data_IF_068771825826
#
_entry.id   IF_068771825826
#
_cell.length_a   1.000
_cell.length_b   1.000
_cell.length_c   1.000
_cell.angle_alpha   90.00
_cell.angle_beta   90.00
_cell.angle_gamma   90.00
#
_symmetry.space_group_name_H-M   'P 1'
#
loop_
_entity.id
_entity.type
_entity.pdbx_description
1 polymer ?
#
# COMPACT_ATOMS: atom_id res chain seq x y z
N UNK A 1 -22.51 -54.68 56.72
CA UNK A 1 -23.05 -53.79 56.11
C UNK A 1 -22.07 -52.61 55.89
N UNK A 2 -21.57 -51.68 54.45
CA UNK A 2 -21.82 -50.81 54.29
C UNK A 2 -21.15 -49.85 55.72
N UNK A 3 -19.68 -48.58 55.97
CA UNK A 3 -19.29 -48.00 54.47
C UNK A 3 -18.31 -47.60 55.35
N UNK A 4 -16.84 -48.19 55.75
CA UNK A 4 -15.58 -47.38 54.54
C UNK A 4 -15.37 -45.99 55.55
N UNK A 5 -14.04 -45.51 55.92
CA UNK A 5 -12.23 -45.68 55.90
C UNK A 5 -11.71 -45.15 56.34
N UNK A 6 -10.20 -45.40 56.94
CA UNK A 6 -9.34 -44.93 57.11
C UNK A 6 -8.66 -43.43 57.44
N UNK A 7 -8.00 -42.95 58.34
CA UNK A 7 -6.64 -42.16 58.15
C UNK A 7 -5.15 -42.78 58.75
N UNK A 8 -4.40 -42.40 58.39
CA UNK A 8 -3.45 -43.00 58.61
C UNK A 8 -2.41 -41.70 59.00
N UNK A 9 -1.54 -42.49 60.06
CA UNK A 9 -0.15 -41.29 60.59
C UNK A 9 0.90 -40.92 59.55
N UNK A 10 1.52 -39.98 59.62
CA UNK A 10 2.94 -39.92 60.50
C UNK A 10 3.46 -38.61 60.03
N UNK A 11 4.71 -37.72 61.08
CA UNK A 11 5.49 -36.78 60.97
C UNK A 11 6.21 -36.66 59.48
N UNK A 12 6.69 -35.16 59.60
CA UNK A 12 8.32 -34.89 59.48
C UNK A 12 8.83 -35.41 58.54
N UNK A 13 9.46 -34.45 58.17
CA UNK A 13 10.90 -34.06 57.83
C UNK A 13 11.64 -33.09 56.46
N UNK A 14 12.69 -32.12 57.31
CA UNK A 14 12.51 -31.10 55.53
C UNK A 14 12.91 -31.37 54.51
N UNK A 15 12.98 -31.02 53.10
CA UNK A 15 14.02 -31.08 52.09
C UNK A 15 14.05 -29.65 51.68
N UNK A 16 15.21 -29.16 51.47
CA UNK A 16 15.68 -28.02 50.63
C UNK A 16 15.20 -27.84 49.09
N UNK A 17 14.49 -27.23 48.29
CA UNK A 17 14.23 -27.00 47.24
C UNK A 17 15.15 -25.86 46.75
N UNK A 18 15.99 -26.01 45.61
CA UNK A 18 16.48 -25.36 44.96
C UNK A 18 15.85 -24.71 43.89
N UNK A 19 15.84 -22.59 44.19
CA UNK A 19 15.10 -22.55 42.96
C UNK A 19 15.97 -22.73 42.04
N UNK A 20 15.65 -22.87 40.73
CA UNK A 20 16.42 -22.31 39.11
C UNK A 20 16.21 -21.62 39.05
N UNK A 21 17.81 -20.82 38.42
CA UNK A 21 17.44 -19.40 37.85
C UNK A 21 16.03 -19.24 37.09
N UNK A 22 15.32 -18.32 37.38
CA UNK A 22 14.24 -17.91 36.51
C UNK A 22 14.87 -17.19 35.37
N UNK A 23 14.33 -18.13 33.77
CA UNK A 23 14.57 -17.45 32.96
C UNK A 23 14.08 -16.50 32.71
N UNK A 24 14.49 -15.35 32.92
CA UNK A 24 13.55 -14.08 32.76
C UNK A 24 13.61 -13.23 31.54
N UNK A 25 12.08 -13.93 30.89
CA UNK A 25 11.41 -14.05 29.42
C UNK A 25 11.27 -12.50 30.11
N UNK A 26 11.63 -11.55 28.99
CA UNK A 26 11.73 -10.09 28.94
C UNK A 26 10.44 -9.78 28.85
N UNK A 27 9.98 -8.98 29.70
CA UNK A 27 8.28 -8.89 29.71
C UNK A 27 7.92 -8.71 28.11
N UNK A 28 7.44 -9.43 27.43
CA UNK A 28 6.62 -9.04 26.17
C UNK A 28 5.95 -7.52 26.24
N UNK A 29 6.02 -6.69 26.10
CA UNK A 29 5.69 -5.12 25.41
C UNK A 29 4.29 -5.34 25.57
N UNK A 30 3.55 -5.43 26.55
CA UNK A 30 2.28 -5.54 26.58
C UNK A 30 1.63 -4.19 25.61
N UNK A 31 1.03 -4.30 24.33
CA UNK A 31 0.84 -3.35 23.27
C UNK A 31 -1.00 -3.59 23.74
N UNK A 32 -1.31 -2.32 23.40
CA UNK A 32 -3.12 -2.14 23.93
C UNK A 32 -3.39 -2.60 22.45
N UNK A 33 -3.01 -2.88 21.50
CA UNK A 33 -3.10 -3.09 20.23
C UNK A 33 -2.96 -5.20 19.70
N UNK A 34 -3.86 -5.95 19.54
CA UNK A 34 -3.39 -6.95 19.20
C UNK A 34 -3.61 -7.33 17.84
N UNK A 35 -2.40 -8.20 17.30
CA UNK A 35 -2.57 -8.87 16.19
C UNK A 35 -2.90 -10.44 16.33
N UNK A 36 -4.38 -10.70 15.95
CA UNK A 36 -5.25 -11.36 16.65
C UNK A 36 -4.69 -12.85 16.41
N UNK A 37 -3.89 -13.50 15.09
CA UNK A 37 -3.20 -14.63 15.19
C UNK A 37 -1.67 -14.59 15.01
N UNK A 38 -0.81 -15.01 15.90
CA UNK A 38 0.63 -15.26 15.71
C UNK A 38 0.77 -15.50 14.01
N UNK A 39 1.09 -14.79 13.49
CA UNK A 39 1.51 -15.01 11.73
C UNK A 39 3.13 -15.82 11.68
N UNK A 40 2.81 -16.83 10.67
CA UNK A 40 4.33 -17.40 10.28
C UNK A 40 5.53 -16.19 9.60
N UNK A 41 6.66 -16.10 9.54
CA UNK A 41 7.56 -15.52 8.85
C UNK A 41 7.31 -15.42 7.33
N UNK A 42 6.98 -16.64 6.89
CA UNK A 42 6.58 -17.15 5.71
C UNK A 42 5.37 -15.91 5.35
N UNK A 43 4.30 -16.24 6.10
CA UNK A 43 3.29 -15.55 5.83
C UNK A 43 3.35 -13.91 5.67
N UNK A 44 3.82 -13.14 6.77
CA UNK A 44 4.72 -11.74 7.06
C UNK A 44 5.02 -11.61 5.76
N UNK A 45 6.12 -12.32 5.46
CA UNK A 45 7.14 -12.39 3.72
C UNK A 45 6.33 -12.04 2.78
N UNK A 46 4.90 -13.28 2.58
CA UNK A 46 3.97 -13.53 1.49
C UNK A 46 3.48 -11.85 1.48
N UNK A 47 2.80 -11.58 2.47
CA UNK A 47 1.71 -10.14 2.16
C UNK A 47 2.62 -8.96 2.40
N UNK A 48 3.89 -8.90 3.05
CA UNK A 48 4.63 -7.42 2.89
C UNK A 48 4.96 -7.30 1.52
N UNK A 49 5.10 -6.10 0.91
CA UNK A 49 5.33 -5.31 -0.44
C UNK A 49 6.95 -5.46 -0.61
N UNK A 50 7.53 -5.08 0.27
CA UNK A 50 8.57 -5.21 0.64
C UNK A 50 9.18 -5.36 2.06
N UNK A 51 10.62 -5.89 2.33
CA UNK A 51 11.67 -6.90 3.20
C UNK A 51 12.69 -6.31 3.54
N UNK A 52 12.97 -5.53 4.25
CA UNK A 52 14.67 -5.16 4.20
C UNK A 52 15.12 -4.93 6.13
N UNK A 53 16.34 -5.08 5.88
CA UNK A 53 17.17 -5.06 6.62
C UNK A 53 17.99 -3.52 7.03
N UNK A 54 17.73 -2.85 7.52
CA UNK A 54 18.47 -1.56 7.73
C UNK A 54 18.54 -0.97 8.90
N UNK A 55 19.01 0.32 9.11
CA UNK A 55 19.06 1.48 10.22
C UNK A 55 18.14 2.82 10.11
N UNK A 56 17.47 3.48 10.88
CA UNK A 56 16.57 4.91 10.95
C UNK A 56 17.83 5.68 10.86
N UNK A 57 18.32 6.45 9.84
CA UNK A 57 19.08 7.71 9.75
C UNK A 57 17.99 9.10 10.15
N UNK A 58 17.04 8.96 10.05
CA UNK A 58 16.32 10.14 10.72
C UNK A 58 14.75 9.68 11.24
N UNK A 59 14.50 9.98 12.21
CA UNK A 59 13.10 10.12 12.53
C UNK A 59 12.47 11.51 12.94
N UNK A 60 11.29 11.38 12.07
CA UNK A 60 10.49 12.42 12.04
C UNK A 60 8.70 12.51 12.38
N UNK A 61 7.80 13.28 12.55
CA UNK A 61 6.52 13.61 12.84
C UNK A 61 6.01 13.74 11.64
N UNK A 62 5.39 13.28 10.58
CA UNK A 62 4.67 13.77 9.18
C UNK A 62 3.23 13.35 9.73
N UNK A 63 2.28 14.46 8.77
CA UNK A 63 0.39 14.38 8.68
C UNK A 63 0.96 13.53 7.28
N UNK A 64 0.14 12.67 6.96
CA UNK A 64 -0.64 11.90 5.95
C UNK A 64 -1.79 11.50 5.86
N UNK A 65 -2.69 11.81 5.44
CA UNK A 65 -4.13 12.02 5.28
C UNK A 65 -5.19 12.61 6.33
N UNK A 66 -4.33 13.53 6.69
CA UNK A 66 -4.34 14.62 7.67
C UNK A 66 -4.65 14.00 9.32
N UNK A 67 -3.78 12.73 9.20
CA UNK A 67 -3.62 11.80 10.47
C UNK A 67 -2.10 11.96 10.84
N UNK A 68 -1.58 11.98 12.25
CA UNK A 68 -0.12 12.06 12.69
C UNK A 68 0.19 10.81 12.30
N UNK A 69 1.54 10.45 11.72
CA UNK A 69 2.47 9.07 11.84
C UNK A 69 3.82 9.66 12.36
N UNK A 70 4.07 8.53 12.39
CA UNK A 70 5.88 8.54 12.90
C UNK A 70 6.40 8.10 11.63
N UNK A 71 7.30 8.63 10.95
CA UNK A 71 8.24 8.28 9.54
C UNK A 71 9.60 8.04 10.70
N UNK A 72 10.22 7.09 9.87
CA UNK A 72 11.50 6.53 10.09
C UNK A 72 12.02 6.95 8.42
N UNK A 73 13.11 7.64 8.28
CA UNK A 73 13.93 7.55 6.96
C UNK A 73 15.15 6.52 6.98
N UNK A 74 15.30 5.29 6.30
CA UNK A 74 16.49 4.64 6.62
C UNK A 74 17.11 4.41 5.20
N UNK A 75 18.45 3.79 6.10
CA UNK A 75 19.33 3.32 5.11
C UNK A 75 19.25 1.81 4.94
N UNK A 76 18.91 1.15 3.76
CA UNK A 76 18.99 -0.06 3.70
C UNK A 76 20.17 -0.79 3.49
N UNK A 77 20.54 -1.57 4.44
CA UNK A 77 21.95 -2.36 4.41
C UNK A 77 21.37 -4.03 3.40
N UNK A 78 20.25 -5.10 3.22
CA UNK A 78 19.97 -5.51 2.44
C UNK A 78 18.54 -5.67 2.23
N UNK A 79 17.90 -6.20 1.51
CA UNK A 79 16.61 -5.98 0.83
C UNK A 79 16.16 -7.60 0.36
N UNK A 80 15.44 -8.06 1.56
CA UNK A 80 14.73 -8.94 0.74
C UNK A 80 14.02 -9.43 -0.01
N UNK A 81 13.33 -8.21 0.15
CA UNK A 81 11.92 -8.28 -0.99
C UNK A 81 11.66 -7.07 -1.69
N UNK A 82 11.00 -6.63 -2.39
CA UNK A 82 10.55 -5.55 -3.08
C UNK A 82 11.34 -4.43 -3.43
N UNK A 83 10.91 -3.55 -3.66
CA UNK A 83 12.10 -1.98 -3.69
C UNK A 83 12.87 -1.53 -2.75
N UNK A 84 13.87 -0.96 -2.95
CA UNK A 84 14.23 -0.20 -1.61
C UNK A 84 13.21 0.66 -0.95
N UNK A 85 13.46 0.48 0.69
CA UNK A 85 12.55 1.46 1.25
C UNK A 85 13.61 2.51 1.73
N UNK A 86 13.11 3.46 1.73
CA UNK A 86 14.14 4.90 1.96
C UNK A 86 13.11 5.45 3.33
N UNK A 87 11.81 5.51 3.40
CA UNK A 87 11.07 5.98 4.10
C UNK A 87 10.02 5.40 4.72
N UNK A 88 9.88 5.01 6.06
CA UNK A 88 8.61 4.01 6.08
C UNK A 88 8.09 5.17 7.47
N UNK A 89 6.37 4.97 7.13
CA UNK A 89 5.24 4.78 7.82
C UNK A 89 4.86 4.25 9.42
N UNK A 90 4.59 5.14 9.78
CA UNK A 90 4.02 3.61 11.28
C UNK A 90 3.30 4.93 11.92
N UNK A 91 1.94 4.16 12.61
CA UNK A 91 1.00 4.93 13.61
C UNK A 91 2.60 5.84 14.82
N UNK A 92 1.19 6.93 15.44
CA UNK A 92 2.23 7.35 16.20
C UNK A 92 2.80 6.93 17.28
N UNK A 93 1.81 6.06 18.33
CA UNK A 93 2.34 5.27 19.53
C UNK A 93 1.86 4.15 19.28
N UNK A 94 1.87 2.76 20.44
CA UNK A 94 1.51 1.38 20.42
C UNK A 94 0.72 1.02 20.64
N UNK A 95 -0.20 2.32 20.98
CA UNK A 95 -2.04 2.17 21.27
C UNK A 95 -2.37 1.63 19.31
N UNK A 96 -2.07 2.63 18.98
CA UNK A 96 -2.36 2.24 17.27
C UNK A 96 -1.50 1.70 16.59
N UNK A 97 -0.92 0.82 17.28
CA UNK A 97 0.00 -0.16 16.77
C UNK A 97 1.23 0.45 16.01
N UNK A 98 1.54 1.46 16.28
CA UNK A 98 2.86 2.11 16.13
C UNK A 98 4.13 1.73 16.60
N UNK A 99 5.40 1.66 16.02
CA UNK A 99 6.47 1.29 15.87
C UNK A 99 7.36 2.57 16.37
N UNK A 100 8.23 1.98 17.28
CA UNK A 100 9.09 3.43 17.90
C UNK A 100 10.61 2.51 17.32
N UNK A 101 11.08 3.91 16.27
CA UNK A 101 12.61 3.68 15.86
C UNK A 101 13.51 4.56 16.64
N UNK A 102 14.42 3.87 16.91
CA UNK A 102 15.78 4.59 17.50
C UNK A 102 16.44 4.52 16.66
N UNK A 103 17.76 5.62 17.10
CA UNK A 103 18.72 5.93 15.74
C UNK A 103 20.11 5.09 16.52
N UNK A 104 20.70 4.31 15.51
CA UNK A 104 21.84 3.47 15.72
C UNK A 104 21.34 1.78 16.00
N UNK A 105 20.18 1.63 15.85
CA UNK A 105 19.22 0.29 15.84
C UNK A 105 19.40 -0.34 14.59
N UNK A 106 19.62 -1.39 14.53
CA UNK A 106 19.36 -1.72 12.88
C UNK A 106 17.91 -2.66 12.74
N UNK A 107 16.74 -3.04 12.14
CA UNK A 107 15.42 -3.17 12.20
C UNK A 107 15.44 -4.51 10.86
N UNK A 108 14.44 -5.26 11.10
CA UNK A 108 14.21 -6.15 9.90
C UNK A 108 12.93 -5.49 9.58
N UNK A 109 12.41 -4.91 8.82
CA UNK A 109 11.32 -4.74 8.33
C UNK A 109 10.28 -5.07 7.19
N UNK A 110 8.82 -5.55 7.91
CA UNK A 110 7.98 -6.31 6.84
C UNK A 110 7.04 -4.97 6.43
N UNK A 111 7.31 -4.13 5.76
CA UNK A 111 6.82 -3.07 4.77
C UNK A 111 5.85 -3.54 4.07
N UNK A 112 4.56 -2.88 3.99
CA UNK A 112 3.28 -3.19 3.37
C UNK A 112 3.56 -1.59 2.85
N UNK A 113 2.41 -1.30 1.26
CA UNK A 113 2.07 0.01 0.96
C UNK A 113 0.52 0.13 1.39
N UNK A 114 -0.12 -0.18 1.76
CA UNK A 114 -1.51 -0.07 2.06
C UNK A 114 -2.11 1.19 1.95
N UNK A 115 -1.10 2.35 2.41
CA UNK A 115 -0.90 3.56 2.62
C UNK A 115 -0.93 4.71 1.44
N UNK A 116 -0.11 3.37 0.23
CA UNK A 116 0.31 4.44 -1.22
C UNK A 116 1.73 4.71 -0.70
N UNK A 117 2.40 4.51 0.68
CA UNK A 117 3.36 5.05 1.22
C UNK A 117 4.31 3.74 1.56
N UNK A 118 5.45 2.99 2.14
CA UNK A 118 5.60 1.36 2.69
C UNK A 118 5.22 2.20 4.53
N UNK A 119 4.85 1.70 4.91
CA UNK A 119 4.08 1.61 5.91
C UNK A 119 4.37 0.07 6.73
N UNK A 120 4.29 0.18 8.06
CA UNK A 120 4.70 -0.93 8.58
C UNK A 120 4.02 -0.89 10.27
N UNK A 121 3.51 -1.39 11.12
CA UNK A 121 2.77 -2.20 12.59
C UNK A 121 4.01 -2.04 13.13
N UNK A 122 3.89 -2.71 14.79
CA UNK A 122 4.70 -2.61 15.70
C UNK A 122 5.21 -4.32 15.32
N UNK A 123 4.11 -4.99 14.91
CA UNK A 123 4.03 -6.77 14.52
C UNK A 123 4.95 -6.96 13.34
N UNK A 124 5.27 -5.84 12.58
CA UNK A 124 5.84 -5.86 11.28
C UNK A 124 7.49 -5.44 11.23
N UNK A 125 7.81 -5.00 12.49
CA UNK A 125 9.16 -5.07 13.18
C UNK A 125 9.94 -5.13 13.91
N UNK A 126 11.08 -5.64 13.69
CA UNK A 126 12.33 -6.96 14.23
C UNK A 126 13.28 -6.50 14.13
N UNK A 127 13.77 -6.28 15.81
CA UNK A 127 15.20 -5.94 16.35
C UNK A 127 15.59 -6.93 17.39
N UNK A 128 17.09 -7.41 17.38
CA UNK A 128 17.43 -7.95 17.95
C UNK A 128 18.02 -9.39 17.74
N UNK A 129 17.54 -10.54 18.47
CA UNK A 129 17.89 -11.82 18.32
C UNK A 129 16.85 -12.55 17.34
N UNK A 130 15.65 -11.64 17.54
CA UNK A 130 14.56 -12.48 16.38
C UNK A 130 14.90 -12.70 15.03
N UNK A 131 16.10 -11.27 14.57
CA UNK A 131 16.11 -10.58 13.13
C UNK A 131 16.93 -11.65 12.81
N UNK A 132 18.07 -12.34 13.68
CA UNK A 132 18.52 -13.35 12.56
C UNK A 132 17.96 -14.33 12.58
N UNK A 133 17.02 -14.99 13.33
CA UNK A 133 16.20 -16.27 12.99
C UNK A 133 15.47 -16.05 12.21
N UNK A 134 14.67 -14.84 11.98
CA UNK A 134 13.72 -14.68 10.52
C UNK A 134 14.85 -14.60 9.61
N UNK A 135 15.88 -13.98 9.59
CA UNK A 135 16.58 -13.43 8.08
C UNK A 135 17.00 -15.41 7.80
N UNK A 136 17.17 -16.04 8.64
CA UNK A 136 17.59 -17.69 7.91
C UNK A 136 16.22 -18.37 7.66
N UNK A 137 15.36 -18.04 8.25
CA UNK A 137 13.87 -18.61 8.02
C UNK A 137 13.63 -17.66 6.39
N UNK A 138 13.59 -16.52 6.31
CA UNK A 138 13.60 -15.76 4.91
C UNK A 138 14.52 -16.57 3.81
N UNK A 139 15.92 -16.61 4.25
CA UNK A 139 16.99 -17.59 3.26
C UNK A 139 16.37 -18.63 2.84
N UNK A 140 15.70 -19.41 3.85
CA UNK A 140 15.27 -21.13 3.75
C UNK A 140 14.08 -21.21 3.33
N UNK A 141 13.15 -20.20 3.25
CA UNK A 141 12.13 -20.00 2.35
C UNK A 141 12.07 -20.14 0.67
N UNK A 142 12.33 -21.22 0.72
CA UNK A 142 12.22 -21.59 -0.89
C UNK A 142 11.49 -21.08 -1.79
N UNK A 143 11.64 -19.96 -2.45
CA UNK A 143 10.76 -19.68 -3.44
C UNK A 143 9.85 -19.83 -3.69
N UNK A 144 8.53 -19.94 -3.77
CA UNK A 144 7.67 -20.56 -3.52
C UNK A 144 7.67 -21.45 -5.05
N UNK A 145 7.45 -22.55 -4.47
CA UNK A 145 7.72 -23.72 -5.53
C UNK A 145 6.85 -23.51 -7.20
N UNK A 146 8.25 -22.86 -7.82
CA UNK A 146 7.40 -22.90 -9.50
C UNK A 146 7.02 -24.27 -10.09
N UNK A 147 5.76 -23.79 -9.93
CA UNK A 147 5.19 -25.64 -10.59
C UNK A 147 5.78 -26.06 -12.33
N UNK A 148 5.95 -27.07 -11.90
CA UNK A 148 6.64 -27.64 -13.21
C UNK A 148 6.03 -27.33 -14.58
N UNK A 149 6.60 -26.64 -15.28
CA UNK A 149 5.67 -26.21 -16.64
C UNK A 149 5.12 -27.29 -17.37
N UNK A 150 3.68 -27.10 -17.26
CA UNK A 150 2.92 -27.99 -18.18
C UNK A 150 0.92 -27.52 -17.49
N UNK A 151 0.25 -28.61 -17.69
CA UNK A 151 -0.91 -28.63 -17.24
C UNK A 151 -1.05 -29.60 -15.36
N UNK A 152 -1.78 -28.50 -15.02
CA UNK A 152 -2.09 -28.24 -13.56
C UNK A 152 -3.66 -28.75 -13.18
N UNK A 153 -4.18 -29.25 -12.42
CA UNK A 153 -5.63 -29.29 -12.02
C UNK A 153 -5.76 -28.42 -11.05
N UNK A 154 -6.27 -27.11 -11.16
CA UNK A 154 -6.20 -26.36 -9.91
C UNK A 154 -7.46 -26.14 -9.66
N UNK A 155 -8.01 -25.84 -8.19
CA UNK A 155 -9.18 -24.86 -7.91
C UNK A 155 -9.53 -23.84 -7.98
N UNK A 156 -10.12 -23.27 -8.82
CA UNK A 156 -10.39 -21.77 -9.00
C UNK A 156 -11.73 -21.36 -8.30
N UNK A 157 -11.73 -20.18 -7.69
CA UNK A 157 -13.08 -19.45 -7.10
C UNK A 157 -13.31 -17.97 -8.47
N UNK A 158 -14.28 -18.08 -9.11
CA UNK A 158 -14.80 -17.30 -9.86
C UNK A 158 -15.26 -15.82 -9.35
N UNK A 159 -15.03 -14.81 -9.91
CA UNK A 159 -14.12 -13.31 -8.98
C UNK A 159 -15.72 -12.61 -9.99
N UNK A 160 -16.94 -13.24 -10.53
CA UNK A 160 -18.04 -12.36 -11.10
C UNK A 160 -18.14 -11.18 -10.14
N UNK A 161 -18.40 -11.48 -9.25
CA UNK A 161 -18.94 -10.67 -8.03
C UNK A 161 -18.13 -9.49 -7.80
N UNK A 162 -16.94 -9.54 -7.94
CA UNK A 162 -15.86 -9.00 -8.09
C UNK A 162 -15.94 -7.22 -8.84
N UNK A 163 -15.66 -6.11 -7.96
CA UNK A 163 -15.85 -5.02 -8.26
C UNK A 163 -14.40 -4.31 -8.41
N UNK A 164 -13.65 -3.82 -9.63
CA UNK A 164 -12.16 -3.00 -9.81
C UNK A 164 -12.83 -1.44 -10.05
N UNK A 165 -12.39 -0.76 -8.79
CA UNK A 165 -11.82 0.78 -9.33
C UNK A 165 -10.27 1.69 -9.50
N UNK A 166 -10.26 2.19 -10.31
CA UNK A 166 -9.28 3.20 -10.32
C UNK A 166 -9.98 4.23 -10.22
N UNK A 167 -8.94 4.62 -8.97
CA UNK A 167 -8.83 6.50 -8.69
C UNK A 167 -11.11 6.74 -8.33
N UNK A 168 -11.66 5.75 -7.74
CA UNK A 168 -12.66 5.70 -7.60
C UNK A 168 -13.77 5.44 -8.40
N UNK A 169 -13.18 5.34 -10.16
CA UNK A 169 -14.08 4.84 -11.08
C UNK A 169 -13.74 3.71 -11.20
N UNK A 170 -15.15 3.32 -11.15
CA UNK A 170 -15.37 1.61 -11.60
C UNK A 170 -14.86 1.55 -12.89
N UNK A 171 -13.95 0.37 -13.15
CA UNK A 171 -13.51 -0.14 -14.52
C UNK A 171 -14.12 -1.46 -14.72
N UNK A 172 -14.47 -1.85 -15.86
CA UNK A 172 -14.94 -3.07 -16.83
C UNK A 172 -13.36 -3.72 -16.92
N UNK A 173 -14.01 -5.19 -16.53
CA UNK A 173 -12.65 -5.83 -17.26
C UNK A 173 -13.90 -7.29 -17.97
N UNK A 174 -12.94 -7.48 -19.03
CA UNK A 174 -13.14 -9.06 -19.83
C UNK A 174 -12.30 -9.62 -20.24
N UNK A 175 -12.06 -10.92 -19.87
CA UNK A 175 -13.16 -12.19 -18.75
C UNK A 175 -12.93 -11.78 -17.45
N UNK A 176 -13.70 -12.56 -16.71
CA UNK A 176 -14.10 -12.06 -15.18
C UNK A 176 -12.67 -12.63 -14.49
N UNK A 177 -12.49 -12.19 -13.27
CA UNK A 177 -11.29 -12.61 -12.63
C UNK A 177 -11.80 -13.51 -11.82
N UNK A 178 -10.85 -14.23 -11.12
CA UNK A 178 -10.71 -15.36 -10.18
C UNK A 178 -10.12 -15.55 -9.16
N UNK A 179 -10.54 -15.68 -7.93
CA UNK A 179 -9.91 -16.47 -6.95
C UNK A 179 -9.19 -17.31 -7.06
N UNK A 180 -7.52 -17.43 -7.01
CA UNK A 180 -6.64 -18.31 -6.67
C UNK A 180 -5.64 -17.97 -5.67
N UNK A 181 -5.47 -19.28 -4.75
CA UNK A 181 -4.54 -19.13 -3.39
C UNK A 181 -4.50 -17.71 -2.97
N UNK A 182 -5.64 -17.24 -2.36
CA UNK A 182 -6.00 -16.31 -1.62
C UNK A 182 -5.32 -15.12 -2.57
N UNK A 183 -5.68 -14.94 -4.36
CA UNK A 183 -5.13 -14.00 -4.68
C UNK A 183 -5.99 -13.51 -5.18
N UNK A 184 -6.49 -12.30 -5.57
CA UNK A 184 -7.57 -11.95 -6.91
C UNK A 184 -6.32 -12.33 -8.45
N UNK A 185 -6.58 -13.09 -9.35
CA UNK A 185 -6.19 -12.81 -10.66
C UNK A 185 -7.20 -12.13 -11.57
N UNK A 186 -6.48 -11.45 -12.59
CA UNK A 186 -7.21 -10.54 -13.52
C UNK A 186 -6.66 -11.03 -14.88
N UNK A 187 -7.32 -11.02 -15.68
CA UNK A 187 -6.94 -11.39 -17.33
C UNK A 187 -6.09 -10.68 -17.52
N UNK A 188 -4.69 -10.73 -17.92
CA UNK A 188 -3.73 -10.15 -18.47
C UNK A 188 -4.06 -8.52 -19.41
N UNK A 189 -4.87 -8.28 -20.23
CA UNK A 189 -5.76 -7.80 -20.85
C UNK A 189 -6.06 -6.25 -19.92
N UNK A 190 -7.29 -7.29 -18.70
CA UNK A 190 -6.93 -5.84 -17.80
C UNK A 190 -5.88 -4.80 -18.29
N UNK A 191 -4.64 -5.03 -17.77
CA UNK A 191 -4.09 -3.76 -17.61
C UNK A 191 -3.65 -3.00 -19.16
N UNK A 192 -4.21 -3.65 -19.96
CA UNK A 192 -4.09 -3.02 -21.80
C UNK A 192 -5.96 -1.91 -21.26
N UNK A 193 -6.72 -2.87 -21.66
CA UNK A 193 -7.53 -2.47 -21.94
C UNK A 193 -8.03 -1.32 -20.82
N UNK A 194 -8.05 -1.39 -19.21
CA UNK A 194 -8.57 -0.65 -18.25
C UNK A 194 -7.43 0.44 -18.32
N UNK A 195 -6.40 -0.13 -17.79
CA UNK A 195 -5.03 0.84 -17.52
C UNK A 195 -4.29 1.49 -18.23
N UNK A 196 -4.61 1.19 -19.66
CA UNK A 196 -3.47 1.83 -20.32
C UNK A 196 -2.44 1.29 -20.82
N UNK A 197 -1.70 0.21 -20.30
CA UNK A 197 -0.06 -0.21 -20.67
C UNK A 197 -0.28 -1.26 -22.02
N UNK A 198 0.84 -1.43 -22.28
CA UNK A 198 1.16 -2.80 -23.08
C UNK A 198 1.28 -3.89 -22.45
N UNK A 199 0.52 -4.68 -22.71
CA UNK A 199 0.75 -6.09 -22.23
C UNK A 199 1.03 -7.22 -23.58
N UNK A 200 2.05 -8.14 -23.64
CA UNK A 200 2.69 -8.62 -24.27
C UNK A 200 2.62 -10.16 -24.03
N UNK A 201 2.65 -11.33 -24.78
CA UNK A 201 2.79 -12.37 -24.70
C UNK A 201 3.35 -12.72 -25.49
N UNK A 202 4.62 -14.02 -24.90
CA UNK A 202 5.75 -14.73 -26.21
C UNK A 202 5.42 -15.86 -25.58
N UNK A 203 4.13 -17.05 -26.38
CA UNK A 203 3.73 -18.28 -25.92
C UNK A 203 5.49 -19.17 -26.41
N UNK A 204 6.12 -18.41 -27.30
CA UNK A 204 7.16 -19.50 -27.44
C UNK A 204 8.56 -19.57 -26.84
N UNK A 205 8.37 -17.70 -25.87
CA UNK A 205 9.59 -18.05 -25.30
C UNK A 205 8.72 -18.03 -23.57
N UNK A 206 7.51 -18.34 -23.40
CA UNK A 206 7.02 -18.64 -22.07
C UNK A 206 7.10 -17.13 -21.53
N UNK A 207 6.82 -15.73 -21.76
CA UNK A 207 7.10 -14.29 -21.63
C UNK A 207 5.77 -13.92 -21.83
N UNK A 208 5.44 -13.09 -20.49
CA UNK A 208 4.83 -11.83 -20.41
C UNK A 208 5.42 -10.52 -20.28
N UNK A 209 4.93 -9.62 -20.27
CA UNK A 209 5.70 -8.65 -20.62
C UNK A 209 4.54 -7.13 -20.43
N UNK A 210 4.65 -6.80 -19.20
CA UNK A 210 3.61 -5.11 -19.21
C UNK A 210 4.53 -4.15 -19.08
N UNK A 211 3.87 -2.80 -19.76
CA UNK A 211 4.92 -1.93 -19.97
C UNK A 211 3.89 -0.95 -20.19
N UNK A 212 4.72 0.51 -19.83
CA UNK A 212 4.16 1.69 -19.98
C UNK A 212 4.43 2.30 -21.14
N UNK A 213 2.94 2.68 -22.08
CA UNK A 213 3.18 3.14 -23.26
C UNK A 213 4.02 3.98 -23.66
N UNK A 214 5.02 4.71 -23.09
CA UNK A 214 5.82 5.76 -23.39
C UNK A 214 6.70 5.16 -23.79
N UNK A 215 7.29 4.08 -22.61
CA UNK A 215 8.46 3.51 -22.95
C UNK A 215 9.10 2.96 -24.07
N UNK A 216 7.59 2.20 -24.88
CA UNK A 216 7.57 1.73 -25.82
C UNK A 216 7.11 2.29 -26.93
N UNK A 217 8.68 2.83 -27.53
CA UNK A 217 8.54 3.80 -28.70
C UNK A 217 8.27 2.91 -30.07
N UNK A 218 6.77 2.51 -30.26
CA UNK A 218 6.38 1.83 -31.47
C UNK A 218 4.93 1.69 -31.23
N UNK A 219 3.92 2.39 -31.99
CA UNK A 219 2.13 2.37 -31.91
C UNK A 219 2.17 0.54 -32.38
N UNK A 220 1.26 0.17 -31.41
CA UNK A 220 0.72 -1.15 -31.43
C UNK A 220 -0.87 -0.36 -31.32
N UNK A 221 -1.40 -1.18 -32.23
CA UNK A 221 -3.12 -0.59 -31.85
C UNK A 221 -3.76 -1.98 -31.59
N UNK A 222 -4.58 -1.91 -30.70
CA UNK A 222 -5.79 -3.24 -30.49
C UNK A 222 -5.97 -4.11 -31.85
N UNK A 223 -5.19 -5.06 -31.32
CA UNK A 223 -5.10 -6.22 -32.28
C UNK A 223 -3.81 -6.64 -33.07
N UNK A 224 -2.96 -6.00 -32.44
CA UNK A 224 -1.18 -6.96 -32.56
C UNK A 224 -1.15 -8.61 -32.09
N UNK A 225 -1.13 -9.85 -32.81
CA UNK A 225 -1.44 -10.89 -32.21
C UNK A 225 0.27 -10.91 -31.25
N UNK A 226 1.27 -10.23 -31.42
CA UNK A 226 1.98 -10.20 -30.14
C UNK A 226 1.57 -9.94 -29.02
N UNK A 227 0.60 -9.06 -28.66
CA UNK A 227 -0.39 -9.11 -27.50
C UNK A 227 -1.29 -9.55 -27.25
N UNK A 228 -1.15 -10.77 -26.17
CA UNK A 228 -2.15 -11.46 -25.60
C UNK A 228 -3.25 -11.29 -26.19
N UNK A 229 -3.33 -12.27 -27.51
CA UNK A 229 -4.84 -12.49 -28.01
C UNK A 229 -5.12 -13.71 -26.92
N UNK A 230 -6.63 -13.45 -26.94
CA UNK A 230 -7.51 -14.19 -26.69
C UNK A 230 -8.04 -15.45 -27.86
N UNK A 231 -6.84 -16.47 -28.01
CA UNK A 231 -7.02 -17.11 -29.24
C UNK A 231 -8.07 -18.48 -28.69
N UNK A 232 -8.55 -18.68 -28.15
CA UNK A 232 -9.81 -19.78 -27.21
C UNK A 232 -11.25 -18.93 -28.05
N UNK A 233 -12.20 -20.51 -28.46
CA UNK A 233 -13.37 -20.61 -28.35
C UNK A 233 -13.82 -20.64 -26.86
N UNK A 234 -13.38 -19.58 -25.88
CA UNK A 234 -13.47 -19.34 -24.48
C UNK A 234 -14.58 -19.91 -23.89
N UNK A 235 -15.00 -20.94 -22.94
CA UNK A 235 -16.33 -21.16 -22.31
C UNK A 235 -16.46 -19.83 -21.19
N UNK A 236 -14.99 -19.31 -20.71
CA UNK A 236 -14.86 -18.13 -19.77
C UNK A 236 -15.13 -18.55 -18.18
N UNK A 237 -15.17 -17.68 -17.28
CA UNK A 237 -15.12 -18.63 -15.56
C UNK A 237 -16.59 -18.51 -15.79
N UNK A 238 -16.99 -19.74 -15.17
CA UNK A 238 -18.50 -20.44 -14.83
C UNK A 238 -19.04 -19.27 -14.17
N UNK A 239 -20.36 -18.46 -14.39
CA UNK A 239 -21.20 -17.61 -13.57
C UNK A 239 -21.49 -18.31 -12.09
N UNK A 240 -21.41 -17.65 -11.22
CA UNK A 240 -21.84 -17.97 -9.52
C UNK A 240 -20.40 -17.32 -8.78
N UNK A 241 -20.45 -18.11 -8.03
CA UNK A 241 -19.15 -18.17 -6.67
C UNK A 241 -18.93 -19.59 -5.77
N UNK A 242 -19.45 -20.61 -6.62
CA UNK A 242 -19.11 -21.87 -6.54
C UNK A 242 -17.73 -22.23 -7.41
N UNK A 243 -16.62 -22.73 -6.27
CA UNK A 243 -15.27 -23.59 -6.99
C UNK A 243 -15.71 -24.34 -7.93
N UNK A 244 -14.37 -24.26 -8.76
CA UNK A 244 -14.51 -25.24 -10.02
C UNK A 244 -12.86 -25.70 -10.03
N UNK A 245 -13.26 -27.08 -10.30
CA UNK A 245 -11.47 -27.52 -11.28
C UNK A 245 -11.53 -27.43 -12.32
N UNK A 246 -10.10 -26.48 -12.55
CA UNK A 246 -9.67 -26.18 -13.74
C UNK A 246 -8.59 -26.72 -14.07
N UNK A 247 -8.27 -27.68 -15.73
CA UNK A 247 -6.89 -27.38 -16.47
C UNK A 247 -6.31 -25.96 -16.63
N UNK A 248 -5.24 -25.14 -15.24
CA UNK A 248 -4.63 -24.25 -15.96
C UNK A 248 -3.17 -25.16 -16.67
N UNK A 249 -2.45 -23.95 -17.23
CA UNK A 249 -1.09 -24.14 -17.73
C UNK A 249 -0.15 -23.28 -17.38
N UNK A 250 1.10 -23.58 -16.51
CA UNK A 250 2.15 -23.08 -15.95
C UNK A 250 2.85 -23.15 -17.00
N UNK A 251 3.39 -22.21 -17.61
CA UNK A 251 4.73 -22.11 -18.64
C UNK A 251 6.27 -21.59 -17.20
N UNK A 252 7.24 -21.88 -18.14
CA UNK A 252 8.45 -21.31 -17.16
C UNK A 252 8.37 -19.89 -17.38
N UNK A 253 7.62 -19.10 -17.10
CA UNK A 253 7.64 -17.55 -16.84
C UNK A 253 8.31 -15.89 -16.06
N UNK A 254 9.07 -15.73 -17.29
CA UNK A 254 9.99 -14.41 -16.57
C UNK A 254 8.78 -13.12 -16.57
N UNK A 255 8.41 -12.66 -15.29
CA UNK A 255 7.65 -11.27 -15.29
C UNK A 255 8.63 -10.75 -15.36
N UNK A 256 8.43 -9.51 -16.79
CA UNK A 256 8.70 -8.27 -17.00
C UNK A 256 8.03 -7.16 -16.54
N UNK A 257 8.28 -6.22 -15.65
CA UNK A 257 7.15 -5.20 -15.50
C UNK A 257 8.13 -3.80 -16.15
N UNK A 258 7.94 -3.19 -16.98
CA UNK A 258 8.93 -1.86 -17.23
C UNK A 258 9.99 -2.16 -17.44
N UNK A 259 10.36 -3.07 -18.30
CA UNK A 259 11.34 -4.13 -18.67
C UNK A 259 12.30 -4.34 -17.98
N UNK A 260 12.28 -4.33 -16.60
CA UNK A 260 12.60 -5.19 -15.43
C UNK A 260 12.01 -6.34 -15.11
N UNK A 261 12.55 -7.76 -14.86
CA UNK A 261 12.94 -9.14 -14.90
C UNK A 261 12.37 -9.13 -13.07
N UNK A 262 10.90 -9.52 -12.43
CA UNK A 262 10.83 -9.66 -11.55
C UNK A 262 10.55 -11.47 -11.57
N UNK A 263 10.73 -12.17 -9.91
CA UNK A 263 10.62 -12.98 -9.51
C UNK A 263 8.84 -12.86 -9.03
N UNK A 264 8.14 -13.75 -9.96
CA UNK A 264 6.65 -13.49 -9.58
C UNK A 264 6.28 -14.42 -8.17
N UNK A 265 6.12 -13.61 -6.99
CA UNK A 265 5.42 -14.34 -5.89
C UNK A 265 4.43 -15.20 -6.52
N UNK A 266 3.41 -14.84 -7.20
CA UNK A 266 2.08 -15.41 -7.43
C UNK A 266 2.46 -15.71 -9.27
N UNK A 267 2.68 -16.70 -9.51
CA UNK A 267 3.02 -17.03 -10.95
C UNK A 267 1.69 -16.79 -11.64
N UNK A 268 1.78 -16.82 -12.96
CA UNK A 268 1.20 -16.28 -14.24
C UNK A 268 0.07 -17.93 -14.25
N UNK A 269 -0.75 -17.94 -14.33
CA UNK A 269 -1.43 -19.30 -15.55
C UNK A 269 -2.24 -18.91 -16.91
N UNK A 270 -2.10 -19.94 -17.46
CA UNK A 270 -3.43 -19.62 -18.40
C UNK A 270 -4.50 -20.55 -18.16
N UNK A 271 -5.50 -20.00 -18.47
CA UNK A 271 -7.06 -20.29 -18.48
C UNK A 271 -7.33 -20.51 -19.57
N UNK A 272 -8.50 -21.03 -20.04
CA UNK A 272 -9.17 -21.28 -20.78
C UNK A 272 -8.58 -20.30 -22.75
N UNK A 273 -7.27 -20.26 -22.66
CA UNK A 273 -6.37 -19.30 -23.81
C UNK A 273 -6.18 -17.82 -23.02
N UNK A 274 -6.79 -17.35 -22.04
CA UNK A 274 -6.39 -16.58 -21.27
C UNK A 274 -5.17 -16.65 -20.53
N UNK A 275 -4.27 -15.88 -20.06
CA UNK A 275 -3.07 -15.34 -19.15
C UNK A 275 -4.06 -14.86 -18.49
N UNK A 276 -3.84 -15.31 -17.19
CA UNK A 276 -4.05 -14.70 -16.22
C UNK A 276 -3.03 -13.95 -14.70
N UNK A 277 -3.08 -13.03 -14.40
CA UNK A 277 -1.93 -12.29 -13.26
C UNK A 277 -2.64 -11.82 -12.33
N UNK A 278 -1.88 -12.03 -10.83
CA UNK A 278 -2.13 -11.57 -10.13
C UNK A 278 -2.26 -10.15 -9.36
N UNK A 279 -3.54 -9.61 -9.83
CA UNK A 279 -3.68 -8.20 -9.80
C UNK A 279 -3.14 -7.30 -9.06
N UNK A 280 -2.99 -7.79 -7.59
CA UNK A 280 -1.74 -7.04 -6.36
C UNK A 280 -0.59 -6.98 -6.95
N UNK A 281 0.19 -8.15 -7.23
CA UNK A 281 1.32 -8.17 -7.44
C UNK A 281 2.30 -7.96 -8.71
N UNK A 282 1.11 -7.89 -9.67
CA UNK A 282 1.18 -7.12 -11.11
C UNK A 282 1.34 -5.27 -10.64
N UNK A 283 0.24 -5.15 -9.67
CA UNK A 283 -0.19 -3.67 -10.01
C UNK A 283 0.89 -2.82 -9.56
N UNK A 284 1.35 -3.75 -8.24
CA UNK A 284 2.25 -2.89 -7.38
C UNK A 284 3.90 -2.77 -8.19
N UNK A 285 4.21 -3.74 -8.91
CA UNK A 285 5.51 -3.70 -9.63
C UNK A 285 5.24 -2.46 -10.60
N UNK A 286 4.48 -2.13 -11.17
CA UNK A 286 3.41 -1.07 -12.13
C UNK A 286 3.60 0.49 -11.32
N UNK A 287 3.74 0.37 -9.99
CA UNK A 287 3.62 1.99 -8.85
C UNK A 287 1.79 1.72 -8.63
N UNK A 288 1.15 0.84 -9.09
CA UNK A 288 -0.30 1.05 -8.72
C UNK A 288 -0.48 0.26 -7.59
N UNK A 289 -1.40 1.08 -6.31
CA UNK A 289 -1.50 0.28 -5.00
C UNK A 289 -3.02 -0.54 -5.20
N UNK A 290 -2.75 -1.54 -4.71
CA UNK A 290 -4.36 -2.44 -4.53
C UNK A 290 -4.62 -2.28 -3.67
N UNK A 291 -5.82 -1.67 -3.17
CA UNK A 291 -6.53 -2.12 -1.44
C UNK A 291 -7.36 -3.19 -1.50
N UNK A 292 -7.98 -4.06 -0.82
CA UNK A 292 -9.25 -5.17 -0.73
C UNK A 292 -10.14 -4.23 0.05
N UNK A 293 -11.26 -4.36 -0.81
CA UNK A 293 -12.11 -4.12 0.39
C UNK A 293 -13.21 -4.97 0.40
N UNK A 294 -13.11 -6.09 1.49
CA UNK A 294 -14.17 -7.13 1.93
C UNK A 294 -15.33 -6.72 1.80
N UNK A 295 -16.06 -6.20 2.42
CA UNK A 295 -17.34 -6.06 2.98
C UNK A 295 -18.41 -5.45 1.63
N UNK A 296 -17.54 -4.43 0.18
CA UNK A 296 -17.76 -4.56 -1.32
C UNK A 296 -17.45 -5.48 -1.88
N UNK A 297 -16.68 -6.40 -2.32
CA UNK A 297 -15.83 -7.23 -2.63
C UNK A 297 -15.10 -6.31 -4.10
N UNK A 298 -14.76 -5.35 -3.18
CA UNK A 298 -14.25 -4.26 -4.24
C UNK A 298 -12.88 -4.08 -4.07
N UNK A 299 -11.63 -4.54 -5.29
CA UNK A 299 -10.29 -4.00 -5.74
C UNK A 299 -10.36 -2.59 -5.82
N UNK A 300 -9.50 -1.71 -4.99
CA UNK A 300 -9.20 -0.07 -4.87
C UNK A 300 -8.24 -0.28 -5.44
N UNK A 301 -7.47 0.27 -7.07
CA UNK A 301 -6.31 0.76 -7.29
C UNK A 301 -6.41 2.20 -7.46
N UNK A 302 -5.08 2.45 -6.64
CA UNK A 302 -4.87 3.68 -6.76
C UNK A 302 -3.33 4.08 -7.22
N UNK A 303 -3.15 5.39 -8.34
CA UNK A 303 -1.82 5.35 -9.12
C UNK A 303 -1.27 6.28 -8.13
N UNK A 304 0.02 5.25 -7.52
CA UNK A 304 1.15 5.87 -6.86
C UNK A 304 1.98 5.87 -7.02
N UNK A 305 2.46 5.75 -8.68
CA UNK A 305 3.79 6.64 -9.01
C UNK A 305 3.99 8.30 -8.59
N UNK A 306 5.40 8.22 -8.14
CA UNK A 306 5.99 9.49 -8.26
C UNK A 306 5.58 10.76 -9.32
N UNK A 307 4.74 11.75 -9.18
CA UNK A 307 4.71 12.63 -10.25
C UNK A 307 6.32 12.98 -10.52
N UNK A 308 6.53 13.42 -12.12
CA UNK A 308 7.84 14.09 -12.62
C UNK A 308 7.80 15.46 -12.44
N UNK A 309 8.78 16.00 -11.97
CA UNK A 309 9.48 17.50 -11.45
C UNK A 309 9.04 18.29 -12.88
N UNK A 310 9.60 17.69 -14.46
CA UNK A 310 9.26 17.72 -15.47
C UNK A 310 7.89 17.70 -15.47
N UNK A 311 6.98 17.13 -15.65
CA UNK A 311 5.59 17.45 -15.58
C UNK A 311 4.88 18.66 -15.18
N UNK A 312 5.60 19.31 -14.24
CA UNK A 312 5.83 20.71 -13.62
C UNK A 312 3.93 20.66 -12.26
N UNK A 313 4.17 19.79 -12.19
CA UNK A 313 3.07 19.66 -11.10
C UNK A 313 2.94 21.11 -10.19
N UNK A 314 1.47 21.21 -10.23
CA UNK A 314 1.35 22.46 -9.23
C UNK A 314 0.89 21.80 -7.35
N UNK A 315 1.15 22.78 -6.52
CA UNK A 315 1.10 22.26 -5.26
C UNK A 315 -0.29 23.05 -4.57
N UNK A 316 -1.11 21.57 -4.67
CA UNK A 316 -2.52 22.42 -3.89
C UNK A 316 -2.65 21.91 -2.68
N UNK A 317 -3.39 22.89 -1.71
CA UNK A 317 -3.61 22.55 -0.03
C UNK A 317 -4.99 22.67 -0.15
N UNK A 318 -5.87 21.32 0.16
CA UNK A 318 -7.03 21.02 0.99
C UNK A 318 -7.15 21.12 2.18
N UNK A 319 -8.56 21.44 2.48
CA UNK A 319 -9.00 21.56 3.93
C UNK A 319 -10.17 20.46 4.02
N UNK A 320 -9.96 19.14 4.18
CA UNK A 320 -10.60 18.25 4.31
C UNK A 320 -11.36 17.78 5.79
N UNK A 321 -12.77 17.46 5.36
CA UNK A 321 -13.49 17.62 6.55
C UNK A 321 -12.80 15.68 6.85
N UNK A 322 -13.50 15.58 8.25
CA UNK A 322 -13.83 14.45 8.60
C UNK A 322 -15.03 13.60 8.76
N UNK A 323 -15.81 14.87 8.24
CA UNK A 323 -17.81 14.37 8.42
C UNK A 323 -17.65 13.62 6.89
N UNK A 324 -18.16 12.27 6.65
CA UNK A 324 -18.80 11.50 5.76
C UNK A 324 -20.04 12.74 4.77
N UNK A 325 -19.57 12.49 3.43
CA UNK A 325 -20.01 13.04 2.81
C UNK A 325 -20.13 14.66 2.70
N UNK A 326 -19.39 15.46 3.78
CA UNK A 326 -18.79 16.97 3.34
C UNK A 326 -17.31 16.91 2.00
N UNK A 327 -17.63 18.02 1.46
CA UNK A 327 -16.50 18.24 0.51
C UNK A 327 -15.37 18.41 0.84
N UNK A 328 -14.29 18.70 0.76
CA UNK A 328 -12.95 19.25 0.71
C UNK A 328 -12.77 20.78 0.16
N UNK A 329 -12.39 21.50 0.87
CA UNK A 329 -12.04 22.98 0.62
C UNK A 329 -10.47 22.88 -0.37
N UNK A 330 -10.36 23.19 -1.69
CA UNK A 330 -9.19 23.88 -2.15
C UNK A 330 -9.09 25.42 -1.82
N UNK A 331 -8.05 25.17 -1.84
CA UNK A 331 -7.28 26.66 -1.06
C UNK A 331 -6.74 27.06 -2.51
N UNK A 332 -6.85 27.86 -3.87
CA UNK A 332 -6.93 28.55 -4.34
C UNK A 332 -6.00 29.72 -4.08
N UNK A 333 -6.07 30.50 -3.26
CA UNK A 333 -5.31 31.64 -2.57
C UNK A 333 -5.47 32.11 -1.02
N UNK A 334 -3.92 32.49 -0.07
CA UNK A 334 -4.24 32.72 0.93
C UNK A 334 -3.24 34.42 0.85
N UNK A 335 -4.31 35.18 1.28
CA UNK A 335 -3.53 36.45 1.26
C UNK A 335 -4.29 37.44 3.10
N UNK A 336 -3.66 38.04 3.71
CA UNK A 336 -3.72 38.44 5.00
C UNK A 336 -4.64 37.62 5.57
N UNK A 337 -4.40 36.36 6.03
CA UNK A 337 -5.34 35.43 6.64
C UNK A 337 -6.70 35.15 6.00
N UNK A 338 -7.00 35.83 4.81
CA UNK A 338 -8.64 35.63 3.77
C UNK A 338 -7.79 34.98 3.08
N UNK A 339 -8.81 33.37 2.89
CA UNK A 339 -8.59 32.56 2.15
C UNK A 339 -9.81 32.33 1.03
N UNK A 340 -9.11 32.50 -0.28
CA UNK A 340 -10.12 32.11 -1.52
C UNK A 340 -9.88 30.59 -1.59
N UNK A 341 -10.95 30.28 -1.70
CA UNK A 341 -11.29 29.05 -1.92
C UNK A 341 -12.13 28.32 -2.70
N UNK A 342 -12.35 26.90 -3.36
CA UNK A 342 -13.38 26.56 -3.64
C UNK A 342 -13.77 25.02 -3.44
N UNK A 343 -15.06 24.38 -3.35
CA UNK A 343 -15.09 23.26 -3.20
C UNK A 343 -14.57 22.06 -4.00
N UNK A 344 -14.16 21.17 -3.49
CA UNK A 344 -13.71 20.08 -4.13
C UNK A 344 -14.78 18.65 -5.03
N UNK A 345 -15.34 19.37 -5.85
CA UNK A 345 -16.65 18.82 -6.42
C UNK A 345 -16.38 18.57 -7.84
N UNK A 346 -16.85 17.32 -8.79
CA UNK A 346 -16.83 17.15 -10.08
C UNK A 346 -17.72 18.76 -10.44
N UNK A 347 -16.93 19.25 -11.48
CA UNK A 347 -17.76 20.07 -12.59
C UNK A 347 -18.45 19.25 -13.78
N UNK A 348 -19.62 19.77 -13.90
CA UNK A 348 -20.56 19.32 -15.39
C UNK A 348 -19.47 19.94 -16.66
N UNK A 349 -19.04 19.80 -18.01
CA UNK A 349 -18.63 20.16 -18.78
C UNK A 349 -19.26 21.56 -19.41
N UNK A 350 -18.24 22.51 -19.39
CA UNK A 350 -18.36 24.08 -19.14
C UNK A 350 -19.04 24.59 -18.25
N UNK A 351 -18.87 24.50 -17.18
CA UNK A 351 -19.33 25.19 -15.50
C UNK A 351 -17.50 25.10 -14.96
N UNK A 352 -17.99 26.76 -14.51
CA UNK A 352 -16.61 27.05 -13.69
C UNK A 352 -16.63 26.92 -12.01
N UNK A 353 -15.96 26.43 -11.74
CA UNK A 353 -15.55 26.68 -10.52
C UNK A 353 -16.14 27.69 -9.61
N UNK A 354 -17.43 27.81 -8.52
CA UNK A 354 -17.66 29.29 -7.62
C UNK A 354 -16.33 29.47 -6.68
N UNK A 355 -15.85 30.11 -6.55
CA UNK A 355 -15.02 30.79 -5.24
C UNK A 355 -15.59 31.66 -4.25
N UNK A 356 -15.41 31.09 -3.19
CA UNK A 356 -15.61 31.70 -2.03
C UNK A 356 -14.38 32.10 -1.27
N UNK A 357 -14.83 32.89 -0.53
CA UNK A 357 -13.76 34.08 0.91
C UNK A 357 -14.20 33.77 1.94
N UNK A 358 -13.26 33.32 2.78
CA UNK A 358 -13.25 33.28 4.50
C UNK A 358 -11.52 33.51 5.14
N UNK A 359 -12.05 34.15 6.15
CA UNK A 359 -10.92 33.50 7.29
C UNK A 359 -10.18 31.81 6.96
N UNK A 360 -9.44 32.12 7.56
CA UNK A 360 -8.56 30.51 7.44
C UNK A 360 -8.93 29.87 8.93
N UNK A 361 -9.17 30.71 9.70
CA UNK A 361 -9.43 30.11 11.14
C UNK A 361 -10.88 29.64 11.48
N UNK A 362 -11.57 30.15 9.98
CA UNK A 362 -13.09 29.72 10.10
C UNK A 362 -13.24 28.90 9.19
N UNK A 363 -12.25 28.74 8.26
CA UNK A 363 -12.36 27.24 7.29
C UNK A 363 -11.60 26.08 7.83
N UNK A 364 -10.72 26.19 9.08
CA UNK A 364 -10.19 25.17 9.57
C UNK A 364 -11.36 24.42 10.20
N UNK A 365 -12.55 25.28 10.60
CA UNK A 365 -13.49 24.14 11.66
C UNK A 365 -14.23 23.64 10.75
N UNK A 366 -14.88 22.55 11.64
CA UNK A 366 -15.69 21.92 10.74
C UNK A 366 -17.08 22.28 10.41
N UNK A 367 -17.85 22.02 9.61
CA UNK A 367 -19.53 22.66 9.89
C UNK A 367 -20.54 23.08 11.01
N UNK A 368 -19.61 21.65 11.64
CA UNK A 368 -20.88 20.88 13.17
C UNK A 368 -20.15 21.66 14.21
N UNK A 369 -18.76 22.46 14.19
CA UNK A 369 -18.13 22.92 15.38
C UNK A 369 -17.51 22.12 16.18
N UNK A 370 -17.44 20.54 16.24
CA UNK A 370 -17.23 19.72 17.06
C UNK A 370 -15.35 18.83 16.30
N UNK A 371 -14.84 19.47 15.27
CA UNK A 371 -13.25 19.26 15.26
C UNK A 371 -12.75 20.58 13.88
N UNK A 372 -11.74 20.26 13.78
CA UNK A 372 -11.36 20.53 12.67
C UNK A 372 -11.03 19.92 11.43
N UNK A 373 -10.97 21.04 10.26
CA UNK A 373 -10.60 19.67 9.18
C UNK A 373 -9.02 19.91 9.03
N UNK A 374 -8.90 18.84 8.28
CA UNK A 374 -7.18 18.60 8.17
C UNK A 374 -6.93 19.49 6.94
N UNK A 375 -5.46 19.86 7.26
CA UNK A 375 -4.55 20.47 6.21
C UNK A 375 -4.10 19.09 5.56
N UNK A 376 -3.98 19.11 4.65
CA UNK A 376 -3.30 17.95 3.15
C UNK A 376 -2.77 18.63 2.17
N UNK A 377 -1.70 18.48 1.44
CA UNK A 377 -1.08 19.19 0.50
C UNK A 377 -0.87 17.57 -0.43
N UNK A 378 -1.22 18.56 -2.04
CA UNK A 378 -1.01 17.58 -3.09
C UNK A 378 0.05 17.97 -4.01
N UNK A 379 0.36 17.52 -4.34
CA UNK A 379 1.05 17.24 -6.50
C UNK A 379 0.20 17.38 -7.42
N UNK A 380 -0.16 18.31 -8.39
CA UNK A 380 -1.37 17.28 -9.56
C UNK A 380 -0.21 17.78 -10.57
N UNK A 381 -0.05 17.16 -11.18
CA UNK A 381 -0.37 16.90 -12.79
C UNK A 381 -0.81 16.31 -13.68
N UNK A 382 -2.18 17.32 -14.33
CA UNK A 382 -3.09 16.74 -15.63
C UNK A 382 -4.08 16.05 -14.08
N UNK A 383 -4.55 15.28 -15.19
CA UNK A 383 -5.33 14.49 -13.44
C UNK A 383 -4.46 13.57 -12.77
N UNK A 384 -3.06 13.13 -12.90
CA UNK A 384 -2.79 13.25 -11.87
C UNK A 384 -2.17 13.54 -10.39
N UNK A 385 -2.45 13.01 -9.29
CA UNK A 385 -2.50 14.08 -7.93
C UNK A 385 -1.77 12.69 -7.38
N UNK A 386 -0.66 13.22 -6.52
CA UNK A 386 -0.35 12.44 -5.22
C UNK A 386 -0.13 13.50 -3.89
N UNK A 387 -1.01 13.20 -2.59
CA UNK A 387 -0.58 13.34 -1.35
C UNK A 387 0.86 13.56 -0.95
N UNK A 388 1.34 14.65 -0.77
CA UNK A 388 2.25 14.48 0.26
C UNK A 388 2.56 14.68 1.47
N UNK A 389 3.86 13.44 1.75
CA UNK A 389 4.28 13.81 3.70
C UNK A 389 3.99 15.67 3.92
N UNK A 390 3.13 15.58 5.32
CA UNK A 390 3.48 16.90 5.59
C UNK A 390 4.21 17.09 6.65
N UNK A 391 5.02 17.55 7.08
CA UNK A 391 6.25 17.85 8.18
C UNK A 391 5.48 18.58 9.40
N UNK A 392 5.20 17.55 10.91
CA UNK A 392 4.54 18.27 12.01
C UNK A 392 5.36 20.15 12.13
N UNK A 393 6.18 20.18 11.99
CA UNK A 393 6.64 21.72 12.35
C UNK A 393 5.80 22.76 10.98
N UNK A 394 5.83 22.14 9.98
CA UNK A 394 5.39 22.83 8.71
C UNK A 394 3.56 23.19 9.23
N UNK A 395 2.94 21.81 9.61
CA UNK A 395 1.78 21.44 9.51
C UNK A 395 1.22 22.23 10.68
N UNK A 396 1.45 23.14 12.00
CA UNK A 396 1.69 23.50 13.09
C UNK A 396 1.95 24.97 12.43
N UNK A 397 2.72 25.39 11.78
CA UNK A 397 2.97 26.31 11.49
C UNK A 397 1.68 27.32 10.79
N UNK A 398 1.21 26.29 9.69
CA UNK A 398 0.49 26.37 8.84
C UNK A 398 -1.03 26.88 9.35
N UNK A 399 -1.01 26.04 10.62
CA UNK A 399 -2.61 26.56 11.59
C UNK A 399 -2.36 27.78 12.47
N UNK A 400 -1.11 28.55 12.56
CA UNK A 400 -0.79 29.39 13.60
C UNK A 400 0.14 30.55 13.45
N UNK A 401 0.43 30.05 12.04
CA UNK A 401 1.44 31.56 11.30
C UNK A 401 0.53 32.42 10.54
N UNK A 402 0.29 33.31 10.30
CA UNK A 402 0.00 34.40 8.85
C UNK A 402 0.56 34.04 7.95
N UNK A 403 2.03 34.41 8.58
CA UNK A 403 3.58 34.76 7.64
C UNK A 403 3.03 33.13 6.76
N UNK A 404 3.53 32.36 7.68
CA UNK A 404 3.51 31.07 6.72
C UNK A 404 2.91 30.63 5.94
N UNK A 405 1.17 31.62 5.86
CA UNK A 405 0.31 31.22 5.60
C UNK A 405 0.86 31.63 3.89
N UNK A 406 1.28 32.74 4.05
CA UNK A 406 1.29 34.00 3.45
C UNK A 406 2.34 33.51 2.04
N UNK A 407 3.73 32.74 2.86
CA UNK A 407 4.66 31.86 1.94
C UNK A 407 4.10 31.06 1.37
N UNK A 408 3.29 30.38 1.48
CA UNK A 408 2.57 29.02 1.22
C UNK A 408 1.55 29.53 -0.05
N UNK A 409 1.10 30.65 -0.11
CA UNK A 409 0.36 31.16 -1.30
C UNK A 409 1.27 31.92 -2.29
N UNK A 410 2.60 32.39 -2.31
CA UNK A 410 3.59 32.36 -3.29
C UNK A 410 3.83 30.68 -4.12
N UNK A 411 3.60 29.94 -3.43
CA UNK A 411 3.77 28.70 -4.09
C UNK A 411 2.45 27.31 -4.46
N UNK A 412 1.64 27.99 -3.94
CA UNK A 412 -0.15 27.21 -4.08
C UNK A 412 -0.17 27.51 -5.39
N UNK A 413 -0.64 26.45 -6.04
CA UNK A 413 -1.36 26.74 -7.57
C UNK A 413 -0.12 27.41 -8.69
N UNK A 414 1.06 27.17 -8.67
CA UNK A 414 2.09 27.42 -8.91
C UNK A 414 2.96 25.92 -9.01
N UNK A 415 3.93 26.27 -9.81
CA UNK A 415 4.98 25.11 -9.77
C UNK A 415 6.80 25.91 -9.18
N UNK A 416 6.41 26.65 -9.09
CA UNK A 416 7.26 27.22 -8.23
C UNK A 416 7.67 27.26 -7.09
N UNK A 417 8.35 25.90 -6.04
CA UNK A 417 8.48 25.58 -4.81
C UNK A 417 9.62 24.23 -5.00
N UNK A 418 10.50 24.46 -4.02
CA UNK A 418 11.91 23.47 -3.95
C UNK A 418 10.92 21.98 -3.81
N UNK A 419 11.54 21.06 -4.94
CA UNK A 419 10.81 19.52 -5.04
C UNK A 419 11.03 19.13 -3.55
N UNK A 420 9.75 18.62 -2.90
CA UNK A 420 10.33 17.84 -2.24
C UNK A 420 11.30 16.53 -1.88
N UNK A 421 12.18 16.54 -0.93
CA UNK A 421 12.95 14.95 -0.91
C UNK A 421 11.82 13.97 -0.29
N UNK A 422 12.08 12.96 -1.21
CA UNK A 422 10.90 11.68 -0.81
C UNK A 422 9.65 11.65 -0.45
N UNK A 423 8.96 12.98 -1.25
CA UNK A 423 7.46 13.04 -1.04
C UNK A 423 7.70 13.85 0.23
N UNK A 424 8.28 14.34 1.18
CA UNK A 424 8.27 15.08 2.55
C UNK A 424 8.12 16.57 1.87
N UNK A 425 6.81 17.01 2.54
CA UNK A 425 6.82 18.61 2.28
C UNK A 425 7.39 19.39 3.81
N UNK A 426 8.09 20.18 3.82
CA UNK A 426 8.18 20.61 5.14
C UNK A 426 8.70 22.39 4.95
N UNK A 427 8.82 23.01 5.89
CA UNK A 427 8.84 24.22 6.18
C UNK A 427 10.13 25.02 5.38
N UNK A 428 10.95 24.41 4.48
CA UNK A 428 11.82 24.73 3.96
C UNK A 428 11.61 24.40 2.20
N UNK A 429 10.36 24.10 2.15
CA UNK A 429 9.97 23.91 0.72
C UNK A 429 9.24 25.16 0.52
N UNK A 430 9.07 26.01 1.40
CA UNK A 430 8.37 27.37 1.53
C UNK A 430 8.96 28.59 1.01
N UNK A 431 9.75 28.07 0.72
CA UNK A 431 11.21 29.40 0.33
C UNK A 431 11.16 30.13 -0.75
#
# INVERSE_FOLDING_TARGET
MKKTILTCITAAVLALASIPAGITASPEQAYACSKGESTTPEYDYSVASSVFYGAPIKVDNVYFEGKLYRMGTFVTETNYKGSAVRTLLTPIDSDQCGATFELGHNYLVYANNRLGYPSASVFDIYEGDQVQERIAQIKDLDIVPVPAPGVHTETLYPGNDVTISLDDKLIPFQPAPVFFKNSLYVPMTFFRDALGYVTIWDSKLGRYEIMLKSDWAGIFAKGDPSQSEFTGNSTGIPAGTAPFDAGVTYSDVQMRVDGKIFAAENLPFTYDGVVYVALRSTAEKLGLQVNWLADSYMAQIKDTRPIDELQRPILEMRLSSSIAGEADLIVDKVNNDQVLYRYDRPLELGEKAVQFTAPFNELIKEPNGEGNRKIRLFLRAGEREKEMLVTEPLNDALLRDPDVRSRANLVLSTYHYMWPENGVFGLANLR
#
